data_IF_696339449170
#
_entry.id   IF_696339449170
#
_cell.length_a   1.000
_cell.length_b   1.000
_cell.length_c   1.000
_cell.angle_alpha   90.00
_cell.angle_beta   90.00
_cell.angle_gamma   90.00
#
_symmetry.space_group_name_H-M   'P 1'
#
loop_
_entity.id
_entity.type
_entity.pdbx_description
1 polymer ?
#
# COMPACT_ATOMS: atom_id res chain seq x y z
N UNK A 1 1.44 1.34 12.00
CA UNK A 1 0.38 0.30 11.59
C UNK A 1 0.84 0.16 9.92
N UNK A 2 0.83 -1.12 9.18
CA UNK A 2 1.18 -0.61 7.99
C UNK A 2 0.20 0.08 6.79
N UNK A 3 0.30 0.41 5.59
CA UNK A 3 -0.20 0.95 4.73
C UNK A 3 -1.78 0.01 4.27
N UNK A 4 -1.76 -1.39 4.24
CA UNK A 4 -2.83 -2.30 4.34
C UNK A 4 -3.26 -2.31 4.74
N UNK A 5 -3.32 -1.91 6.56
CA UNK A 5 -4.80 -1.89 7.45
C UNK A 5 -5.01 -0.49 7.38
N UNK A 6 -4.66 0.35 6.84
CA UNK A 6 -5.41 1.79 6.76
C UNK A 6 -6.82 1.94 6.08
N UNK A 7 -6.76 1.14 5.16
CA UNK A 7 -8.49 0.83 4.83
C UNK A 7 -9.62 0.29 5.85
N UNK A 8 -9.11 -1.18 6.47
CA UNK A 8 -10.23 -1.83 7.70
C UNK A 8 -10.11 -0.79 8.51
N UNK A 9 -8.99 -0.13 8.90
CA UNK A 9 -8.95 0.79 10.14
C UNK A 9 -9.93 2.18 10.33
N UNK A 10 -9.94 2.70 9.04
CA UNK A 10 -10.87 3.92 8.68
C UNK A 10 -11.76 3.85 7.94
N UNK A 11 -12.50 2.75 8.05
CA UNK A 11 -13.44 1.76 6.99
C UNK A 11 -13.53 2.57 5.70
N UNK A 12 -12.41 2.38 4.73
CA UNK A 12 -12.08 3.01 3.75
C UNK A 12 -12.48 1.78 2.72
N UNK A 13 -12.74 2.18 1.53
CA UNK A 13 -12.46 1.46 -0.06
C UNK A 13 -11.16 1.35 -0.32
N UNK A 14 -10.86 -0.12 -0.31
CA UNK A 14 -9.54 -0.14 -0.59
C UNK A 14 -9.78 0.13 -2.26
N UNK A 15 -8.50 0.83 -2.87
CA UNK A 15 -9.02 0.53 -4.72
C UNK A 15 -7.71 0.13 -5.44
N UNK A 16 -6.84 -0.83 -4.86
CA UNK A 16 -5.78 -1.42 -5.30
C UNK A 16 -5.82 -2.65 -4.58
N UNK A 17 -6.21 -3.81 -4.73
CA UNK A 17 -5.87 -4.76 -4.01
C UNK A 17 -5.14 -5.72 -4.73
N UNK A 18 -3.68 -5.31 -3.79
CA UNK A 18 -2.77 -6.64 -4.02
C UNK A 18 -1.46 -6.64 -4.03
N UNK A 19 -0.49 -7.19 -4.21
CA UNK A 19 0.99 -7.50 -4.16
C UNK A 19 1.67 -6.73 -5.06
N UNK A 20 3.12 -5.55 -4.85
CA UNK A 20 3.62 -4.81 -5.65
C UNK A 20 4.91 -5.72 -5.44
N UNK A 21 5.86 -5.31 -6.82
CA UNK A 21 7.05 -6.54 -7.02
C UNK A 21 8.35 -5.31 -6.54
N UNK A 22 8.39 -5.26 -5.08
CA UNK A 22 9.12 -3.95 -4.48
C UNK A 22 10.75 -4.43 -5.01
N UNK A 23 11.12 -5.41 -5.28
CA UNK A 23 12.21 -5.29 -6.21
C UNK A 23 13.17 -5.22 -7.11
N UNK A 24 11.98 -4.41 -8.02
CA UNK A 24 11.95 -4.07 -9.40
C UNK A 24 12.56 -2.81 -9.00
N UNK A 25 12.22 -2.05 -8.34
CA UNK A 25 12.37 -0.99 -7.81
C UNK A 25 14.08 -0.60 -8.12
N UNK A 26 14.86 -1.65 -8.12
CA UNK A 26 16.13 -1.23 -7.70
C UNK A 26 17.17 -2.06 -9.12
N UNK A 27 16.22 -2.41 -10.14
CA UNK A 27 16.92 -3.05 -11.31
C UNK A 27 17.05 -1.92 -12.37
N UNK A 28 18.23 -1.53 -12.95
CA UNK A 28 18.12 -0.71 -14.46
C UNK A 28 17.79 -1.41 -15.54
N UNK A 29 16.31 -0.42 -16.04
CA UNK A 29 16.12 -0.92 -17.04
C UNK A 29 15.89 -2.22 -18.17
N UNK A 30 16.77 -3.26 -17.94
CA UNK A 30 17.19 -4.26 -19.20
C UNK A 30 16.25 -5.16 -18.66
N UNK A 31 15.97 -5.97 -17.72
CA UNK A 31 15.28 -7.32 -17.65
C UNK A 31 13.75 -6.91 -17.47
N UNK A 32 12.79 -5.66 -17.20
CA UNK A 32 11.91 -5.34 -17.06
C UNK A 32 10.55 -6.33 -17.53
N UNK A 33 10.65 -6.81 -19.05
CA UNK A 33 9.70 -7.48 -19.32
C UNK A 33 9.45 -8.95 -19.12
N UNK A 34 11.36 -9.46 -18.22
CA UNK A 34 10.99 -11.17 -17.42
C UNK A 34 10.32 -11.02 -16.11
N UNK A 35 10.16 -10.06 -16.14
CA UNK A 35 9.59 -9.75 -13.62
C UNK A 35 8.20 -10.44 -14.14
N UNK A 36 7.33 -10.79 -14.44
CA UNK A 36 6.04 -11.54 -14.73
C UNK A 36 6.83 -13.08 -13.75
N UNK A 37 7.29 -13.47 -14.00
CA UNK A 37 7.64 -15.43 -13.83
C UNK A 37 7.84 -15.50 -12.34
N UNK A 38 8.57 -14.45 -12.09
CA UNK A 38 9.45 -14.76 -10.80
C UNK A 38 8.78 -14.29 -9.41
N UNK A 39 8.39 -15.04 -8.68
CA UNK A 39 7.43 -15.09 -6.97
C UNK A 39 8.59 -13.98 -6.03
N UNK A 40 9.82 -14.44 -6.55
CA UNK A 40 10.89 -13.59 -5.90
C UNK A 40 11.31 -12.24 -5.60
N UNK A 41 10.52 -11.37 -6.53
CA UNK A 41 10.54 -9.83 -6.99
C UNK A 41 9.67 -9.04 -5.87
N UNK A 42 8.32 -10.16 -5.70
CA UNK A 42 7.50 -9.89 -4.57
C UNK A 42 7.98 -10.05 -3.20
N UNK A 43 9.14 -10.52 -3.17
CA UNK A 43 9.83 -10.45 -1.90
C UNK A 43 9.14 -11.08 -0.47
N UNK A 44 8.57 -12.71 -0.97
CA UNK A 44 7.52 -13.30 0.19
C UNK A 44 8.73 -13.76 1.34
N UNK A 45 9.67 -13.33 1.66
CA UNK A 45 10.44 -14.02 2.61
C UNK A 45 10.46 -12.88 3.30
N UNK A 46 10.27 -11.37 3.09
CA UNK A 46 9.58 -10.95 3.92
C UNK A 46 8.62 -10.29 4.89
N UNK A 47 7.71 -11.20 4.10
CA UNK A 47 6.44 -11.74 5.11
C UNK A 47 6.67 -12.61 5.84
N UNK A 48 5.51 -12.77 7.13
CA UNK A 48 5.14 -13.67 7.96
C UNK A 48 4.76 -14.59 6.89
N UNK A 49 5.29 -16.39 7.50
CA UNK A 49 4.71 -17.40 6.52
C UNK A 49 3.10 -17.21 6.01
N UNK A 50 2.24 -17.06 6.61
CA UNK A 50 0.74 -16.45 6.28
C UNK A 50 0.41 -15.69 5.37
N UNK A 51 1.13 -14.65 5.16
CA UNK A 51 1.07 -13.79 4.15
C UNK A 51 1.57 -14.41 2.99
N UNK A 52 3.08 -14.46 3.39
CA UNK A 52 4.21 -15.31 2.12
C UNK A 52 3.24 -16.29 1.26
N UNK A 53 2.53 -17.13 1.89
CA UNK A 53 0.99 -18.17 1.33
C UNK A 53 0.66 -17.62 0.47
N UNK A 54 -0.06 -16.34 1.29
CA UNK A 54 -1.20 -15.64 0.22
C UNK A 54 -0.77 -14.87 -1.05
N UNK A 55 0.44 -14.77 -1.14
CA UNK A 55 1.26 -13.64 -1.97
C UNK A 55 1.78 -14.93 -2.79
N UNK A 56 1.96 -15.82 -2.85
CA UNK A 56 2.50 -17.01 -3.71
C UNK A 56 1.12 -17.73 -4.50
N UNK A 57 -0.06 -17.49 -3.38
CA UNK A 57 -1.39 -18.40 -4.20
C UNK A 57 -1.84 -16.85 -5.27
N UNK A 58 -1.39 -15.45 -4.84
CA UNK A 58 -2.18 -14.77 -5.45
C UNK A 58 -1.36 -14.60 -7.00
N UNK A 59 -0.61 -14.75 -6.38
CA UNK A 59 1.02 -14.85 -8.34
C UNK A 59 0.44 -15.99 -8.50
N UNK A 60 0.35 -16.71 -8.20
CA UNK A 60 0.09 -18.09 -9.42
C UNK A 60 -0.85 -18.19 -9.80
N UNK A 61 -2.29 -17.33 -9.13
CA UNK A 61 -3.73 -17.05 -9.64
C UNK A 61 -3.43 -16.06 -11.49
N UNK A 62 -2.77 -14.91 -11.23
CA UNK A 62 -2.05 -13.88 -11.54
C UNK A 62 -1.69 -14.47 -13.35
N UNK A 63 -0.89 -14.81 -12.75
CA UNK A 63 0.37 -16.08 -13.71
C UNK A 63 -0.85 -16.52 -14.56
N UNK A 64 -1.69 -17.79 -14.25
CA UNK A 64 -2.44 -18.09 -14.92
C UNK A 64 -3.83 -17.56 -15.52
N UNK A 65 -4.10 -16.43 -15.52
CA UNK A 65 -5.09 -15.47 -16.19
C UNK A 65 -4.30 -14.75 -17.25
N UNK A 66 -2.67 -15.14 -17.12
CA UNK A 66 -1.66 -14.86 -18.51
C UNK A 66 -1.89 -13.20 -18.46
N UNK A 67 -1.72 -12.59 -17.08
CA UNK A 67 -1.45 -11.64 -16.88
C UNK A 67 -0.09 -10.52 -17.35
N UNK A 68 0.10 -9.81 -18.20
CA UNK A 68 1.16 -9.12 -18.13
C UNK A 68 1.46 -7.70 -17.57
N UNK A 69 2.50 -7.87 -16.39
CA UNK A 69 3.36 -6.84 -15.97
C UNK A 69 3.85 -5.72 -16.67
N UNK A 70 3.05 -4.65 -16.59
CA UNK A 70 4.30 -3.44 -17.07
C UNK A 70 4.57 -2.76 -15.91
N UNK A 71 5.76 -2.66 -15.58
CA UNK A 71 6.26 -2.00 -14.61
C UNK A 71 5.90 -0.37 -14.29
N UNK A 72 6.08 0.37 -15.75
CA UNK A 72 6.20 1.63 -15.43
C UNK A 72 4.53 2.38 -15.64
N UNK A 73 3.43 1.63 -15.93
CA UNK A 73 1.86 1.82 -15.52
C UNK A 73 1.65 0.79 -14.25
N UNK A 74 2.20 0.07 -13.70
CA UNK A 74 1.86 -0.62 -12.67
C UNK A 74 2.49 0.03 -11.38
N UNK A 75 3.54 1.18 -11.35
CA UNK A 75 4.33 1.35 -10.35
C UNK A 75 3.55 2.88 -10.24
N UNK A 76 3.25 3.22 -11.27
CA UNK A 76 2.07 4.95 -11.28
C UNK A 76 0.61 4.17 -10.94
N UNK A 77 0.14 3.53 -10.80
CA UNK A 77 -0.90 3.10 -10.30
C UNK A 77 -0.95 2.37 -9.45
N UNK A 78 0.17 1.95 -8.42
CA UNK A 78 0.26 1.89 -7.30
C UNK A 78 0.70 3.33 -6.46
N UNK A 79 1.60 3.96 -7.09
CA UNK A 79 1.96 5.19 -5.94
C UNK A 79 0.58 5.79 -5.93
N UNK A 80 -0.28 6.06 -7.01
CA UNK A 80 -1.47 6.65 -6.94
C UNK A 80 -2.34 5.73 -5.99
N UNK A 81 -2.59 4.68 -5.90
CA UNK A 81 -3.43 4.35 -4.89
C UNK A 81 -3.37 4.09 -3.50
N UNK A 82 -1.91 4.21 -3.33
CA UNK A 82 -1.50 4.43 -1.88
C UNK A 82 -1.30 5.51 -1.22
N UNK A 83 -1.21 6.54 -2.00
CA UNK A 83 -1.15 8.16 -1.87
C UNK A 83 -3.08 8.25 -1.43
N UNK A 84 -3.77 7.60 -2.48
CA UNK A 84 -4.87 8.38 -2.04
C UNK A 84 -5.45 7.80 -0.72
N UNK A 85 -5.22 6.54 -0.78
CA UNK A 85 -5.29 5.70 1.21
C UNK A 85 -5.05 6.81 1.90
N UNK A 86 -3.69 6.95 1.98
CA UNK A 86 -3.18 7.61 3.04
C UNK A 86 -3.87 9.64 2.92
N UNK A 87 -4.44 9.30 1.74
CA UNK A 87 -4.65 10.83 2.05
C UNK A 87 -6.27 10.85 2.46
N UNK A 88 -7.26 9.90 2.41
CA UNK A 88 -8.61 9.97 3.04
C UNK A 88 -8.39 8.99 4.35
N UNK A 89 -6.93 8.33 4.90
CA UNK A 89 -7.30 8.15 5.80
C UNK A 89 -6.55 9.51 6.93
N UNK A 90 -6.16 10.43 6.40
CA UNK A 90 -5.53 11.53 6.72
C UNK A 90 -6.97 12.57 7.35
N UNK A 91 -8.15 12.37 6.24
CA UNK A 91 -9.02 13.31 5.96
C UNK A 91 -9.68 13.01 7.25
N UNK A 92 -10.22 11.43 7.23
CA UNK A 92 -11.10 10.76 8.45
C UNK A 92 -10.26 11.25 9.65
N UNK A 93 -8.66 10.68 9.78
CA UNK A 93 -8.72 10.78 11.07
C UNK A 93 -8.16 12.89 11.33
N UNK A 94 -8.02 13.76 10.83
CA UNK A 94 -8.62 14.93 10.59
C UNK A 94 -10.35 15.35 11.53
N UNK A 95 -11.30 14.58 10.83
CA UNK A 95 -12.77 14.76 11.03
C UNK A 95 -12.48 14.23 11.91
N UNK A 96 -12.81 13.25 12.90
CA UNK A 96 -12.46 12.42 13.96
C UNK A 96 -11.76 13.18 15.50
N UNK A 97 -10.85 13.98 14.78
CA UNK A 97 -10.00 14.35 15.81
C UNK A 97 -10.88 16.16 16.07
N UNK A 98 -11.05 16.51 15.16
CA UNK A 98 -11.86 17.49 15.12
C UNK A 98 -13.44 17.27 15.81
N UNK A 99 -13.78 16.57 15.69
CA UNK A 99 -15.28 16.43 16.30
C UNK A 99 -15.43 15.81 17.97
N UNK A 100 -14.25 15.13 18.24
CA UNK A 100 -14.11 14.73 19.48
C UNK A 100 -13.50 16.04 20.59
N UNK A 101 -12.19 16.66 19.67
CA UNK A 101 -11.59 17.44 20.59
C UNK A 101 -11.77 18.82 20.29
N UNK A 102 -12.96 19.24 19.34
CA UNK A 102 -12.85 20.47 18.68
C UNK A 102 -11.45 21.27 17.86
N UNK A 103 -10.33 20.33 18.33
CA UNK A 103 -9.08 20.89 17.49
C UNK A 103 -8.85 20.04 16.18
N UNK A 104 -8.30 21.05 15.28
CA UNK A 104 -7.71 20.58 14.21
C UNK A 104 -6.11 20.30 13.96
N UNK A 105 -5.92 18.76 13.53
CA UNK A 105 -4.49 18.60 13.99
C UNK A 105 -3.49 18.66 12.88
N UNK A 106 -4.04 18.91 11.87
CA UNK A 106 -3.29 20.21 10.81
C UNK A 106 -3.22 21.52 10.57
N UNK A 107 -3.71 22.29 11.57
CA UNK A 107 -3.75 23.54 11.88
C UNK A 107 -3.17 23.78 13.55
N UNK A 108 -3.60 23.07 14.38
CA UNK A 108 -3.00 23.47 15.88
C UNK A 108 -1.68 22.42 15.70
N UNK A 109 -0.65 22.75 15.67
CA UNK A 109 0.67 22.28 16.53
C UNK A 109 0.34 21.73 18.04
N UNK A 110 -0.62 21.31 18.39
CA UNK A 110 -1.09 20.93 19.88
C UNK A 110 -0.17 19.40 19.98
N UNK A 111 0.89 19.76 20.90
CA UNK A 111 1.68 18.84 21.17
C UNK A 111 1.24 18.81 23.02
N UNK A 112 0.75 17.87 23.42
CA UNK A 112 0.00 17.54 24.42
C UNK A 112 0.55 18.37 25.61
N UNK A 113 1.82 18.49 25.70
CA UNK A 113 2.50 19.71 26.46
C UNK A 113 1.93 20.95 26.69
N UNK A 114 0.83 21.37 26.26
CA UNK A 114 0.28 22.43 26.17
C UNK A 114 -0.99 22.43 26.47
N UNK A 115 -1.67 21.60 26.87
CA UNK A 115 -3.07 20.79 26.94
C UNK A 115 -3.32 20.42 28.76
N UNK A 116 -1.59 20.55 29.56
CA UNK A 116 -2.28 20.01 31.06
C UNK A 116 -1.65 21.79 31.74
#
# INVERSE_FOLDING_TARGET
>A
MPLTALPKAFDLKELKKGYFPHLFNTFGSSELSRANSSAHFYDPDHFKRRHSRKLLKWHGKRQAEGYVFDFQKEIVEYCISDVEILTQACLKFRDLMKTETTVDPFQESTTIAIML
#
